data_IF_408074837330
#
_entry.id   IF_408074837330
#
_cell.length_a   1.000
_cell.length_b   1.000
_cell.length_c   1.000
_cell.angle_alpha   90.00
_cell.angle_beta   90.00
_cell.angle_gamma   90.00
#
_symmetry.space_group_name_H-M   'P 1'
#
loop_
_entity.id
_entity.type
_entity.pdbx_description
1 polymer ?
#
# COMPACT_ATOMS: atom_id res chain seq x y z
N UNK A 1 3.68 33.25 -22.27
CA UNK A 1 2.07 32.92 -21.73
C UNK A 1 1.50 34.24 -21.59
N UNK A 2 0.51 34.49 -22.81
CA UNK A 2 0.06 35.89 -22.73
C UNK A 2 -0.50 36.14 -21.60
N UNK A 3 -1.07 37.02 -20.81
CA UNK A 3 -1.64 36.96 -19.63
C UNK A 3 -2.71 37.12 -19.59
N UNK A 4 -3.88 36.90 -18.88
CA UNK A 4 -5.30 36.81 -18.95
C UNK A 4 -5.84 38.17 -19.65
N UNK A 5 -5.07 39.19 -18.90
CA UNK A 5 -5.79 40.65 -19.80
C UNK A 5 -5.13 40.58 -20.95
N UNK A 6 -4.23 40.65 -21.65
CA UNK A 6 -4.01 40.52 -23.48
C UNK A 6 -4.74 39.55 -23.96
N UNK A 7 -5.41 38.56 -23.40
CA UNK A 7 -6.72 38.05 -24.18
C UNK A 7 -7.96 38.35 -24.31
N UNK A 8 -8.16 39.11 -22.85
CA UNK A 8 -9.61 39.95 -22.90
C UNK A 8 -9.32 41.28 -23.52
N UNK A 9 -8.74 41.85 -23.85
CA UNK A 9 -7.75 43.01 -24.92
C UNK A 9 -8.26 42.76 -26.19
N UNK A 10 -7.75 41.32 -26.38
CA UNK A 10 -7.78 41.00 -27.78
C UNK A 10 -9.20 40.56 -28.18
N UNK A 11 -10.01 39.95 -27.19
CA UNK A 11 -11.50 39.65 -27.56
C UNK A 11 -12.41 40.94 -27.73
N UNK A 12 -11.99 41.82 -26.98
CA UNK A 12 -12.41 42.90 -27.37
C UNK A 12 -12.30 44.15 -28.20
N UNK A 13 -11.33 43.91 -28.83
CA UNK A 13 -10.86 44.95 -30.17
C UNK A 13 -11.50 43.59 -31.41
N UNK A 14 -11.52 42.37 -31.39
CA UNK A 14 -12.55 42.15 -32.22
C UNK A 14 -13.81 42.11 -31.94
N UNK A 15 -14.52 42.42 -30.97
CA UNK A 15 -15.59 42.22 -30.93
C UNK A 15 -16.36 43.71 -31.82
N UNK A 16 -15.37 44.66 -31.07
CA UNK A 16 -15.55 46.49 -31.41
C UNK A 16 -15.29 45.79 -32.91
N UNK A 17 -14.28 45.28 -33.53
CA UNK A 17 -13.68 45.67 -35.10
C UNK A 17 -15.43 44.89 -35.77
N UNK A 18 -16.25 43.48 -35.26
CA UNK A 18 -16.91 42.89 -35.74
C UNK A 18 -18.56 43.72 -35.92
N UNK A 19 -18.38 44.80 -34.57
CA UNK A 19 -19.62 45.72 -34.92
C UNK A 19 -19.57 46.38 -35.65
N UNK A 20 -18.57 47.60 -35.73
CA UNK A 20 -18.35 48.27 -36.57
C UNK A 20 -18.00 48.14 -38.25
N UNK A 21 -17.70 46.69 -38.33
CA UNK A 21 -17.70 45.74 -39.85
C UNK A 21 -19.26 46.07 -39.90
N UNK A 22 -19.86 45.12 -39.04
CA UNK A 22 -21.48 45.30 -39.33
C UNK A 22 -22.35 46.75 -39.28
N UNK A 23 -21.85 47.75 -38.50
CA UNK A 23 -22.25 48.56 -38.86
C UNK A 23 -21.93 49.54 -39.57
N UNK A 24 -20.98 49.38 -40.29
CA UNK A 24 -20.80 49.72 -42.05
C UNK A 24 -21.68 48.80 -42.87
N UNK A 25 -21.64 48.17 -42.82
CA UNK A 25 -22.30 47.42 -44.07
C UNK A 25 -23.80 47.64 -43.82
N UNK A 26 -24.55 48.12 -42.73
CA UNK A 26 -25.76 48.54 -42.43
C UNK A 26 -26.36 49.81 -42.80
N UNK A 27 -24.94 50.52 -42.23
CA UNK A 27 -25.19 52.13 -42.80
C UNK A 27 -24.74 52.36 -44.31
N UNK A 28 -23.95 51.78 -44.88
CA UNK A 28 -23.84 52.25 -46.29
C UNK A 28 -24.83 52.52 -46.79
N UNK A 29 -25.29 51.31 -47.00
CA UNK A 29 -26.99 50.64 -48.22
C UNK A 29 -27.67 52.90 -48.24
N UNK A 30 -27.65 53.17 -46.84
CA UNK A 30 -28.82 54.26 -46.40
C UNK A 30 -27.72 55.47 -46.83
N UNK A 31 -26.69 55.27 -46.55
CA UNK A 31 -26.10 56.84 -47.26
C UNK A 31 -25.37 56.69 -48.44
N UNK A 32 -25.82 55.94 -49.28
CA UNK A 32 -25.28 56.00 -50.50
C UNK A 32 -26.42 55.91 -51.37
N UNK A 33 -27.63 55.93 -50.90
CA UNK A 33 -29.56 56.02 -51.73
C UNK A 33 -29.75 57.25 -51.54
N UNK A 34 -29.03 58.25 -50.21
CA UNK A 34 -29.64 59.10 -50.26
C UNK A 34 -29.32 60.79 -50.98
N UNK A 35 -29.57 60.88 -52.02
CA UNK A 35 -29.10 62.44 -53.39
C UNK A 35 -28.84 63.25 -52.59
N UNK A 36 -27.51 63.30 -52.32
CA UNK A 36 -26.67 64.66 -52.38
C UNK A 36 -26.33 65.14 -50.65
N UNK A 37 -25.67 64.16 -50.18
CA UNK A 37 -24.83 64.32 -48.71
C UNK A 37 -23.74 64.77 -48.84
N UNK A 38 -22.88 64.97 -50.29
CA UNK A 38 -21.55 65.56 -51.04
C UNK A 38 -22.02 66.39 -52.12
N UNK A 39 -22.69 67.34 -52.31
CA UNK A 39 -22.49 68.10 -53.33
C UNK A 39 -21.61 67.91 -54.54
N UNK A 40 -21.78 66.81 -55.59
CA UNK A 40 -20.29 66.82 -56.36
C UNK A 40 -20.33 65.28 -56.92
N UNK A 41 -20.88 63.73 -56.45
CA UNK A 41 -20.64 62.66 -56.37
C UNK A 41 -22.38 62.33 -57.25
N UNK A 42 -22.81 62.42 -58.04
CA UNK A 42 -23.25 61.57 -59.01
C UNK A 42 -23.13 59.90 -59.24
N UNK A 43 -23.48 59.21 -58.95
CA UNK A 43 -23.35 57.38 -58.89
C UNK A 43 -24.46 57.25 -59.73
N UNK A 44 -25.61 57.16 -60.27
CA UNK A 44 -26.61 56.81 -60.96
C UNK A 44 -25.72 56.04 -62.39
N UNK A 45 -24.34 55.84 -62.55
CA UNK A 45 -23.93 55.89 -63.70
C UNK A 45 -22.75 55.04 -63.68
N UNK A 46 -22.65 54.86 -62.13
CA UNK A 46 -20.99 53.86 -61.62
C UNK A 46 -21.19 52.78 -61.34
N UNK A 47 -22.01 51.87 -61.79
CA UNK A 47 -22.45 50.78 -61.33
C UNK A 47 -21.82 50.02 -62.38
N UNK A 48 -21.72 49.80 -63.41
CA UNK A 48 -20.37 49.14 -64.28
C UNK A 48 -18.88 49.08 -63.59
N UNK A 49 -18.56 50.41 -63.14
CA UNK A 49 -17.28 50.35 -62.76
C UNK A 49 -17.63 49.96 -61.27
N UNK A 50 -18.61 49.84 -60.50
CA UNK A 50 -18.78 48.91 -59.30
C UNK A 50 -18.44 47.43 -59.40
N UNK A 51 -19.14 47.15 -60.81
CA UNK A 51 -19.01 45.63 -61.40
C UNK A 51 -17.88 45.02 -61.30
N UNK A 52 -17.03 45.91 -63.02
CA UNK A 52 -15.76 46.03 -62.55
C UNK A 52 -14.78 46.04 -61.91
N UNK A 53 -14.91 46.25 -60.89
CA UNK A 53 -14.11 46.45 -59.67
C UNK A 53 -14.37 45.36 -58.68
N UNK A 54 -15.73 44.77 -58.76
CA UNK A 54 -15.71 43.89 -57.89
C UNK A 54 -15.46 42.50 -58.57
N UNK A 55 -15.91 42.75 -60.23
CA UNK A 55 -15.46 41.12 -61.10
C UNK A 55 -13.84 41.32 -60.75
N UNK A 56 -13.21 42.16 -60.62
CA UNK A 56 -11.65 41.65 -60.90
C UNK A 56 -11.03 41.86 -59.89
N UNK A 57 -11.55 42.44 -58.46
CA UNK A 57 -11.09 42.50 -57.14
C UNK A 57 -11.54 41.34 -56.21
N UNK A 58 -12.52 40.63 -56.53
CA UNK A 58 -13.31 39.18 -55.77
C UNK A 58 -12.44 38.02 -55.84
N UNK A 59 -11.94 37.72 -57.44
CA UNK A 59 -11.21 36.32 -57.08
C UNK A 59 -9.59 36.62 -56.46
N UNK A 60 -9.44 37.71 -56.36
CA UNK A 60 -7.77 37.89 -55.36
C UNK A 60 -8.17 37.76 -54.05
N UNK A 61 -9.66 38.24 -53.25
CA UNK A 61 -9.54 38.55 -52.15
C UNK A 61 -10.20 37.32 -51.78
N UNK A 62 -10.70 36.41 -52.78
CA UNK A 62 -10.88 34.94 -52.61
C UNK A 62 -9.56 33.80 -52.17
N UNK A 63 -8.37 34.00 -53.52
CA UNK A 63 -7.47 33.68 -53.18
C UNK A 63 -6.57 33.57 -51.92
N UNK A 64 -6.91 35.04 -51.62
CA UNK A 64 -6.15 35.81 -50.35
C UNK A 64 -6.71 34.99 -49.23
N UNK A 65 -8.10 34.76 -48.99
CA UNK A 65 -8.97 34.59 -48.12
C UNK A 65 -8.97 32.58 -47.67
N UNK A 66 -8.27 32.27 -49.24
CA UNK A 66 -8.56 30.88 -48.85
C UNK A 66 -6.89 30.60 -48.40
N UNK A 67 -5.96 31.34 -48.65
CA UNK A 67 -4.63 31.22 -48.18
C UNK A 67 -4.63 31.35 -46.67
N UNK A 68 -5.50 32.18 -46.23
CA UNK A 68 -5.63 32.62 -44.66
C UNK A 68 -5.97 31.91 -43.87
N UNK A 69 -7.42 31.03 -44.72
CA UNK A 69 -7.92 30.02 -44.00
C UNK A 69 -7.67 28.67 -44.10
N UNK A 70 -6.42 28.46 -45.07
CA UNK A 70 -5.73 27.15 -45.04
C UNK A 70 -4.57 27.36 -43.40
N UNK A 71 -3.76 28.87 -43.65
CA UNK A 71 -3.12 29.13 -42.52
C UNK A 71 -3.49 28.96 -41.21
N UNK A 72 -4.45 29.02 -41.13
CA UNK A 72 -5.23 29.33 -39.84
C UNK A 72 -5.26 27.46 -39.28
N UNK A 73 -6.24 27.08 -40.17
CA UNK A 73 -6.42 25.65 -40.40
C UNK A 73 -5.26 25.10 -39.75
N UNK A 74 -3.83 25.06 -40.89
CA UNK A 74 -2.33 24.17 -40.66
C UNK A 74 -1.95 24.53 -39.12
N UNK A 75 -2.07 26.03 -38.73
CA UNK A 75 -1.62 26.09 -37.18
C UNK A 75 -2.65 25.61 -36.40
N UNK A 76 -3.94 25.29 -36.51
CA UNK A 76 -4.83 24.72 -35.51
C UNK A 76 -4.14 23.43 -35.61
N UNK A 77 -4.44 22.25 -36.68
CA UNK A 77 -3.41 20.91 -37.10
C UNK A 77 -2.38 20.94 -35.95
N UNK A 78 -1.46 21.93 -36.12
CA UNK A 78 0.11 21.74 -35.34
C UNK A 78 -0.27 21.82 -33.77
N UNK A 79 -0.94 22.95 -33.42
CA UNK A 79 -1.35 22.88 -31.70
C UNK A 79 -2.30 21.81 -31.51
N UNK A 80 -3.57 21.31 -32.39
CA UNK A 80 -4.35 19.69 -32.30
C UNK A 80 -3.09 18.52 -31.79
N UNK A 81 -1.55 18.58 -32.46
CA UNK A 81 -1.24 17.38 -32.46
C UNK A 81 -0.20 17.55 -30.74
N UNK A 82 0.14 18.77 -30.64
CA UNK A 82 0.95 19.11 -29.17
C UNK A 82 0.27 19.05 -28.38
N UNK A 83 -1.38 19.38 -28.40
CA UNK A 83 -2.38 18.99 -27.59
C UNK A 83 -2.30 17.36 -26.97
N UNK A 84 -3.01 16.52 -28.24
CA UNK A 84 -2.81 15.52 -28.20
C UNK A 84 -1.82 15.06 -26.76
N UNK A 85 -0.36 14.83 -27.35
CA UNK A 85 0.90 15.03 -27.01
C UNK A 85 1.07 14.71 -25.21
N UNK A 86 0.60 16.12 -24.89
CA UNK A 86 0.00 16.73 -23.80
C UNK A 86 -1.17 15.60 -23.10
N UNK A 87 -2.43 15.80 -23.76
CA UNK A 87 -3.42 14.76 -22.86
C UNK A 87 -2.83 13.25 -22.80
N UNK A 88 -2.02 13.21 -23.52
CA UNK A 88 -0.95 11.68 -23.04
C UNK A 88 -0.59 11.84 -21.77
N UNK A 89 0.54 12.66 -22.33
CA UNK A 89 1.45 12.76 -20.74
C UNK A 89 0.11 12.91 -19.63
N UNK A 90 -1.12 13.42 -19.40
CA UNK A 90 -1.57 14.26 -18.19
C UNK A 90 -2.28 12.74 -18.06
N UNK A 91 -2.55 11.98 -18.77
CA UNK A 91 -3.37 10.52 -18.64
C UNK A 91 -2.59 9.79 -17.86
N UNK A 92 -1.13 9.85 -18.33
CA UNK A 92 -0.02 9.07 -17.66
C UNK A 92 0.03 9.46 -16.41
N UNK A 93 0.46 10.73 -16.20
CA UNK A 93 0.30 11.51 -14.59
C UNK A 93 -1.20 11.11 -13.89
N UNK A 94 -2.27 11.04 -14.45
CA UNK A 94 -3.43 10.81 -13.51
C UNK A 94 -3.40 9.38 -13.05
N UNK A 95 -2.91 8.54 -13.82
CA UNK A 95 -2.25 7.28 -13.42
C UNK A 95 -1.76 7.00 -12.31
N UNK A 96 -0.76 7.24 -12.18
CA UNK A 96 -0.10 7.82 -11.19
C UNK A 96 -0.15 8.45 -9.82
N UNK A 97 -1.09 9.26 -10.03
CA UNK A 97 -1.75 9.97 -8.72
C UNK A 97 -2.88 9.17 -8.11
N UNK A 98 -3.69 8.59 -9.30
CA UNK A 98 -4.42 7.45 -8.93
C UNK A 98 -3.71 6.35 -7.98
N UNK A 99 -3.06 6.34 -8.50
CA UNK A 99 -2.18 4.81 -7.70
C UNK A 99 -1.76 4.89 -6.20
N UNK A 100 -1.07 6.15 -6.32
CA UNK A 100 -0.51 6.94 -5.01
C UNK A 100 -1.61 7.24 -4.26
N UNK A 101 -2.77 7.68 -4.40
CA UNK A 101 -3.87 8.18 -3.75
C UNK A 101 -3.98 6.90 -3.52
N UNK A 102 -4.07 5.64 -3.80
CA UNK A 102 -4.90 4.99 -3.28
C UNK A 102 -3.80 4.03 -2.48
N UNK A 103 -2.59 3.77 -2.75
CA UNK A 103 -1.89 3.74 -1.94
C UNK A 103 -2.03 4.45 -0.45
N UNK A 104 -1.49 5.35 -0.34
CA UNK A 104 -1.58 6.11 0.81
C UNK A 104 -2.75 5.62 1.45
N UNK A 105 -4.15 5.84 0.82
CA UNK A 105 -5.32 5.23 1.14
C UNK A 105 -4.81 3.98 2.09
N UNK A 106 -4.79 3.27 1.75
CA UNK A 106 -4.71 1.45 1.62
C UNK A 106 -3.25 1.65 3.47
N UNK A 107 -2.66 2.45 3.30
CA UNK A 107 -1.35 2.22 4.30
C UNK A 107 -1.69 3.23 5.39
N UNK A 108 -2.94 4.42 5.30
CA UNK A 108 -3.88 4.76 6.40
C UNK A 108 -4.97 3.50 6.87
N UNK A 109 -5.87 2.99 6.40
CA UNK A 109 -6.17 1.86 6.49
C UNK A 109 -5.27 0.55 7.80
N UNK A 110 -4.39 0.54 6.75
CA UNK A 110 -3.32 -0.37 7.89
C UNK A 110 -3.05 -0.05 9.15
N UNK A 111 -2.64 1.42 9.03
CA UNK A 111 -2.25 1.96 10.62
C UNK A 111 -3.65 1.70 11.38
N UNK A 112 -4.60 1.92 10.88
CA UNK A 112 -5.78 1.60 11.58
C UNK A 112 -6.36 0.73 12.34
N UNK A 113 -6.33 -0.50 11.52
CA UNK A 113 -5.86 -1.47 11.55
C UNK A 113 -5.25 -1.67 12.95
N UNK A 114 -3.91 -1.33 12.93
CA UNK A 114 -2.70 -1.75 13.90
C UNK A 114 -3.13 -0.92 15.08
N UNK A 115 -3.74 0.76 15.10
CA UNK A 115 -4.37 1.06 16.01
C UNK A 115 -5.27 0.28 16.88
N UNK A 116 -6.54 -0.27 16.19
CA UNK A 116 -7.24 -1.16 16.47
C UNK A 116 -6.89 -2.39 17.42
N UNK A 117 -6.07 -3.04 17.10
CA UNK A 117 -4.66 -4.19 17.24
C UNK A 117 -5.20 -4.26 19.23
N UNK A 118 -5.79 -4.82 20.10
CA UNK A 118 -5.38 -4.91 21.49
C UNK A 118 -6.18 -6.30 22.03
N UNK A 119 -5.63 -6.53 23.11
CA UNK A 119 -5.75 -7.24 24.03
C UNK A 119 -5.89 -7.71 25.04
N UNK A 120 -6.88 -7.51 25.85
CA UNK A 120 -8.03 -6.94 26.86
C UNK A 120 -7.54 -5.85 27.22
N UNK A 121 -8.13 -4.94 25.96
CA UNK A 121 -8.04 -3.76 26.49
C UNK A 121 -6.75 -2.67 26.98
N UNK A 122 -5.46 -3.52 27.47
CA UNK A 122 -4.60 -3.10 28.15
C UNK A 122 -3.27 -3.13 27.04
N UNK A 123 -3.21 -4.21 26.14
CA UNK A 123 -2.03 -4.06 25.73
C UNK A 123 -2.45 -3.92 23.99
N UNK A 124 -2.60 -2.38 23.78
CA UNK A 124 -3.32 -1.95 22.06
C UNK A 124 -1.73 -2.05 21.44
N UNK A 125 -2.07 -1.59 19.91
CA UNK A 125 -1.67 -1.10 19.19
C UNK A 125 0.09 -2.19 18.62
N UNK A 126 1.25 -1.67 18.90
CA UNK A 126 2.07 -2.20 18.53
C UNK A 126 2.62 -2.76 19.85
N UNK A 127 2.02 -2.32 21.03
CA UNK A 127 2.21 -3.67 22.25
C UNK A 127 1.75 -4.62 22.12
N UNK A 128 0.80 -4.92 21.30
CA UNK A 128 0.23 -6.23 21.06
C UNK A 128 0.56 -6.86 20.74
N UNK A 129 1.88 -7.03 19.82
CA UNK A 129 2.28 -7.60 18.72
C UNK A 129 3.92 -8.33 19.76
N UNK A 130 4.24 -7.19 20.53
CA UNK A 130 5.23 -7.44 21.91
C UNK A 130 4.70 -9.13 21.90
N UNK A 131 3.65 -9.40 22.99
CA UNK A 131 3.30 -10.23 23.82
C UNK A 131 2.75 -11.39 22.65
N UNK A 132 2.10 -11.24 21.57
CA UNK A 132 1.65 -12.10 20.57
C UNK A 132 3.06 -13.29 19.94
N UNK A 133 4.21 -11.59 19.72
CA UNK A 133 5.33 -12.47 19.58
C UNK A 133 5.80 -13.64 20.55
N UNK A 134 6.20 -12.91 22.49
CA UNK A 134 6.03 -13.82 22.94
C UNK A 134 5.30 -15.03 23.52
N UNK A 135 4.43 -14.90 22.84
CA UNK A 135 3.52 -15.83 23.14
C UNK A 135 3.60 -17.33 21.95
N UNK A 136 3.93 -16.69 20.73
CA UNK A 136 4.20 -17.55 19.62
C UNK A 136 6.00 -18.06 19.82
N UNK A 137 6.16 -17.67 20.37
CA UNK A 137 7.56 -18.24 20.91
C UNK A 137 7.28 -18.82 21.89
N UNK A 138 6.56 -18.92 23.04
CA UNK A 138 6.15 -19.65 24.30
C UNK A 138 5.58 -21.11 23.45
N UNK A 139 4.92 -21.10 22.38
CA UNK A 139 4.11 -22.37 21.80
C UNK A 139 5.25 -23.07 21.08
N UNK A 140 5.92 -22.04 20.53
CA UNK A 140 7.64 -23.54 19.36
C UNK A 140 8.02 -23.99 20.36
N UNK A 141 8.75 -23.20 21.44
CA UNK A 141 9.87 -24.20 22.10
C UNK A 141 8.61 -25.09 23.22
N UNK A 142 7.57 -25.32 23.25
CA UNK A 142 6.96 -26.07 24.09
C UNK A 142 6.56 -27.33 23.12
N UNK A 143 6.36 -26.50 21.89
CA UNK A 143 5.97 -27.63 21.02
C UNK A 143 7.46 -28.40 20.32
N UNK A 144 8.61 -27.59 20.68
CA UNK A 144 10.11 -27.96 20.23
C UNK A 144 10.64 -29.09 21.50
N UNK A 145 10.00 -29.12 23.00
CA UNK A 145 10.17 -29.72 23.88
C UNK A 145 9.58 -31.42 23.70
N UNK A 146 8.11 -31.22 23.20
CA UNK A 146 7.82 -32.27 22.82
C UNK A 146 8.16 -33.05 21.65
N UNK A 147 8.68 -32.35 20.52
CA UNK A 147 9.74 -33.10 19.63
C UNK A 147 10.67 -33.79 19.91
N UNK A 148 11.35 -33.47 20.89
CA UNK A 148 12.62 -33.83 21.65
C UNK A 148 12.21 -34.97 22.33
N UNK A 149 11.23 -34.82 23.81
CA UNK A 149 11.11 -35.82 24.30
C UNK A 149 10.43 -37.17 23.85
N UNK A 150 9.41 -36.86 22.78
CA UNK A 150 8.99 -37.76 22.01
C UNK A 150 9.73 -38.60 20.27
N UNK A 151 10.33 -37.79 20.39
CA UNK A 151 11.76 -37.89 18.97
C UNK A 151 10.90 -37.77 17.55
N UNK A 152 9.83 -37.13 17.59
CA UNK A 152 9.32 -37.22 16.47
C UNK A 152 10.31 -36.04 15.23
N UNK A 153 11.23 -36.20 15.24
CA UNK A 153 12.41 -35.60 14.69
C UNK A 153 11.51 -34.59 13.43
N UNK A 154 10.67 -33.52 14.10
CA UNK A 154 10.17 -32.63 13.24
C UNK A 154 11.40 -31.76 12.80
N UNK A 155 11.18 -30.70 11.12
CA UNK A 155 12.14 -29.92 10.79
C UNK A 155 11.85 -28.29 11.42
N UNK A 156 12.54 -27.46 11.67
CA UNK A 156 12.39 -26.28 12.24
C UNK A 156 11.12 -25.47 11.27
N UNK A 157 10.71 -26.52 9.95
CA UNK A 157 9.79 -25.85 8.96
C UNK A 157 8.45 -25.98 9.61
N UNK A 158 8.41 -27.38 9.92
CA UNK A 158 7.42 -27.78 10.59
C UNK A 158 6.54 -27.68 12.16
N UNK A 159 7.56 -27.06 12.91
CA UNK A 159 7.70 -26.73 14.20
C UNK A 159 6.98 -25.70 13.85
N UNK A 160 7.47 -24.95 13.12
CA UNK A 160 7.30 -23.15 12.65
C UNK A 160 5.45 -23.26 12.43
N UNK A 161 5.15 -23.89 11.74
CA UNK A 161 4.07 -24.23 10.80
C UNK A 161 2.70 -24.66 12.14
N UNK A 162 3.26 -25.53 12.55
CA UNK A 162 1.84 -26.08 13.42
C UNK A 162 1.94 -25.32 14.71
N UNK A 163 3.36 -24.90 15.31
CA UNK A 163 3.11 -23.64 16.53
C UNK A 163 1.97 -22.41 16.04
N UNK A 164 2.43 -21.85 15.12
CA UNK A 164 2.52 -20.69 14.35
C UNK A 164 0.67 -20.80 14.03
N UNK A 165 -0.08 -22.20 13.60
CA UNK A 165 -1.31 -22.45 13.48
C UNK A 165 -2.24 -22.22 14.62
N UNK A 166 -1.22 -23.33 15.29
CA UNK A 166 -2.27 -23.38 16.97
C UNK A 166 -2.05 -21.81 17.24
N UNK A 167 -0.95 -20.69 17.45
CA UNK A 167 -0.70 -19.59 18.49
C UNK A 167 -1.84 -18.95 17.40
N UNK A 168 -2.15 -18.75 15.99
CA UNK A 168 -2.97 -17.98 15.55
C UNK A 168 -4.65 -18.39 15.77
N UNK A 169 -5.25 -19.82 15.47
CA UNK A 169 -6.27 -20.14 16.04
C UNK A 169 -6.58 -20.62 17.30
N UNK A 170 -5.67 -20.61 18.56
CA UNK A 170 -6.00 -20.86 19.77
C UNK A 170 -6.07 -22.47 20.00
N UNK A 171 -6.27 -22.45 21.71
CA UNK A 171 -7.00 -23.81 21.42
C UNK A 171 -8.54 -23.99 21.81
N UNK A 172 -8.48 -25.20 21.36
CA UNK A 172 -10.24 -25.61 21.88
C UNK A 172 -10.43 -26.36 21.13
N UNK A 173 -11.68 -27.21 21.11
CA UNK A 173 -12.60 -27.88 20.15
C UNK A 173 -12.85 -27.40 18.73
N UNK A 174 -13.27 -26.79 18.95
CA UNK A 174 -13.55 -25.93 17.12
C UNK A 174 -12.25 -25.49 16.64
N UNK A 175 -11.31 -24.92 17.15
CA UNK A 175 -9.99 -24.37 16.74
C UNK A 175 -8.92 -25.20 15.86
N UNK A 176 -9.42 -26.87 17.11
CA UNK A 176 -8.50 -27.86 16.98
C UNK A 176 -8.76 -28.61 15.44
N UNK A 177 -10.18 -28.65 15.70
CA UNK A 177 -10.85 -29.17 14.39
C UNK A 177 -10.41 -28.68 13.21
N UNK A 178 -10.17 -27.34 13.19
CA UNK A 178 -9.77 -26.46 11.94
C UNK A 178 -8.20 -26.76 12.09
N UNK A 179 -7.18 -26.94 13.10
CA UNK A 179 -5.90 -27.04 12.47
C UNK A 179 -5.65 -27.97 12.45
N UNK A 180 -6.81 -29.27 12.59
CA UNK A 180 -6.54 -30.77 12.31
C UNK A 180 -6.62 -30.49 10.55
N UNK A 181 -7.24 -30.21 9.94
CA UNK A 181 -8.04 -29.66 8.72
C UNK A 181 -6.73 -29.47 7.99
N UNK A 182 -6.03 -28.83 8.57
CA UNK A 182 -5.00 -27.77 7.57
C UNK A 182 -3.81 -28.76 7.56
N UNK A 183 -3.42 -29.27 8.58
CA UNK A 183 -2.28 -29.79 8.54
C UNK A 183 -2.53 -31.46 8.33
N UNK A 184 -1.52 -32.32 7.66
CA UNK A 184 -1.42 -33.85 7.02
C UNK A 184 -1.72 -34.51 8.49
N UNK A 185 -2.26 -35.36 8.17
CA UNK A 185 -3.27 -36.33 9.28
C UNK A 185 -1.60 -36.77 10.11
N UNK A 186 -0.56 -37.14 9.55
CA UNK A 186 0.31 -37.94 10.36
C UNK A 186 1.00 -37.03 11.76
N UNK A 187 -0.19 -35.44 11.97
CA UNK A 187 0.33 -34.83 12.62
C UNK A 187 -0.38 -35.19 14.34
N UNK A 188 -1.67 -35.69 13.75
CA UNK A 188 -2.73 -36.00 14.60
C UNK A 188 -2.12 -35.69 15.94
N UNK A 189 -1.95 -37.47 16.25
CA UNK A 189 -1.40 -37.51 17.50
C UNK A 189 -0.44 -36.55 18.74
N UNK A 190 1.09 -36.11 17.54
CA UNK A 190 1.21 -35.14 18.36
C UNK A 190 0.60 -33.84 18.54
N UNK A 191 -0.64 -33.11 17.42
CA UNK A 191 -1.13 -32.05 18.00
C UNK A 191 -2.17 -32.21 19.30
N UNK A 192 -2.59 -33.22 19.35
CA UNK A 192 -3.38 -33.90 20.67
C UNK A 192 -2.34 -33.68 22.27
N UNK A 193 -1.41 -34.31 22.18
CA UNK A 193 -0.61 -33.76 22.93
C UNK A 193 0.01 -32.61 23.56
N UNK A 194 0.52 -32.09 22.24
CA UNK A 194 0.35 -30.25 22.41
C UNK A 194 -0.41 -29.45 22.44
N UNK A 195 -1.97 -29.94 22.22
CA UNK A 195 -2.65 -29.12 22.71
C UNK A 195 -3.11 -29.67 24.33
N UNK A 196 -3.08 -30.61 24.76
CA UNK A 196 -3.77 -30.99 25.84
C UNK A 196 -2.23 -30.38 27.03
N UNK A 197 -0.73 -29.71 26.46
CA UNK A 197 -0.23 -29.45 27.33
C UNK A 197 -0.22 -28.27 27.26
N UNK A 198 -0.47 -27.27 26.28
CA UNK A 198 -0.92 -25.77 26.75
C UNK A 198 -1.90 -25.76 26.95
N UNK A 199 -3.63 -26.28 26.74
CA UNK A 199 -4.53 -26.92 28.23
C UNK A 199 -3.81 -26.51 29.85
N UNK A 200 -3.07 -27.52 30.12
CA UNK A 200 -2.39 -27.38 31.57
C UNK A 200 -1.77 -26.02 31.49
N UNK A 201 -0.80 -26.16 30.72
CA UNK A 201 0.11 -24.60 30.67
C UNK A 201 -1.23 -23.44 31.26
N UNK A 202 -2.60 -23.39 30.30
CA UNK A 202 -3.39 -22.45 31.01
C UNK A 202 -4.14 -22.45 32.23
N UNK A 203 -3.85 -23.61 32.62
CA UNK A 203 -4.12 -23.88 34.16
C UNK A 203 -3.46 -22.93 35.11
N UNK A 204 -1.91 -23.58 35.06
CA UNK A 204 -1.09 -23.18 35.83
C UNK A 204 -1.13 -21.37 35.61
N UNK A 205 -1.15 -20.82 34.58
CA UNK A 205 -1.15 -19.51 34.31
C UNK A 205 -2.72 -19.10 35.16
N UNK A 206 -3.82 -19.52 34.86
CA UNK A 206 -4.70 -19.00 35.96
C UNK A 206 -4.82 -19.77 37.30
N UNK A 207 -3.78 -20.58 37.69
CA UNK A 207 -3.40 -20.67 39.18
C UNK A 207 -2.69 -19.05 39.70
N UNK A 208 -1.55 -18.73 39.09
CA UNK A 208 -1.10 -18.40 38.81
C UNK A 208 -1.52 -16.98 39.30
N UNK A 209 -2.91 -16.85 38.25
CA UNK A 209 -3.24 -15.68 38.18
C UNK A 209 -4.87 -15.41 39.54
N UNK A 210 -4.70 -16.51 40.17
CA UNK A 210 -5.48 -16.40 41.76
C UNK A 210 -4.81 -15.66 42.95
N UNK A 211 -3.81 -16.92 43.06
CA UNK A 211 -2.96 -17.00 44.31
C UNK A 211 -1.90 -15.52 44.50
N UNK A 212 -1.93 -14.67 43.34
CA UNK A 212 -1.79 -13.00 43.18
C UNK A 212 -2.71 -12.25 43.89
N UNK A 213 -4.03 -12.88 43.97
CA UNK A 213 -5.02 -11.88 43.76
C UNK A 213 -6.32 -11.89 44.83
N UNK A 214 -5.89 -12.81 45.71
CA UNK A 214 -7.46 -12.39 47.24
C UNK A 214 -7.08 -11.16 47.34
N UNK A 215 -7.79 -9.93 46.80
CA UNK A 215 -8.33 -8.53 47.04
C UNK A 215 -7.18 -7.31 46.12
N UNK A 216 -6.93 -8.02 45.18
CA UNK A 216 -5.99 -6.63 44.57
C UNK A 216 -6.99 -5.90 43.56
N UNK A 217 -7.34 -4.64 43.30
CA UNK A 217 -7.75 -4.04 42.17
C UNK A 217 -7.34 -4.23 41.17
N UNK A 218 -8.07 -4.09 39.75
CA UNK A 218 -7.94 -4.64 38.67
C UNK A 218 -6.62 -4.23 37.75
N UNK A 219 -6.30 -3.16 37.96
CA UNK A 219 -5.33 -1.95 37.38
C UNK A 219 -3.80 -2.65 38.30
N UNK A 220 -3.94 -2.95 39.50
CA UNK A 220 -2.91 -3.61 40.45
C UNK A 220 -2.49 -4.81 40.18
N UNK A 221 -2.85 -5.69 38.93
CA UNK A 221 -2.91 -7.10 39.03
C UNK A 221 -1.59 -7.74 38.30
N UNK A 222 -1.15 -8.18 39.11
CA UNK A 222 0.35 -8.87 38.60
C UNK A 222 -0.14 -10.19 37.07
N UNK A 223 0.66 -9.87 36.34
CA UNK A 223 0.41 -10.86 35.54
C UNK A 223 0.76 -12.50 35.87
N UNK A 224 0.16 -13.09 35.40
CA UNK A 224 0.07 -14.85 35.57
C UNK A 224 1.34 -14.92 34.69
N UNK A 225 1.99 -16.08 35.15
CA UNK A 225 3.64 -16.65 34.58
C UNK A 225 3.30 -18.10 34.57
N UNK A 226 4.21 -18.53 33.19
CA UNK A 226 3.88 -19.61 32.99
C UNK A 226 5.75 -19.96 32.39
N UNK A 227 6.08 -20.96 33.13
CA UNK A 227 7.44 -21.43 32.75
C UNK A 227 7.82 -22.80 31.97
N UNK A 228 8.33 -22.47 31.28
CA UNK A 228 9.34 -24.04 30.32
C UNK A 228 10.43 -24.35 31.00
N UNK A 229 10.82 -24.83 31.44
CA UNK A 229 12.36 -25.71 30.88
C UNK A 229 12.39 -26.26 29.58
N UNK A 230 13.55 -26.26 29.04
CA UNK A 230 14.36 -26.55 27.79
C UNK A 230 14.77 -27.94 28.08
N UNK A 231 16.03 -27.82 28.85
CA UNK A 231 16.69 -29.07 28.98
C UNK A 231 17.06 -28.78 30.62
N UNK A 232 17.06 -30.20 31.15
CA UNK A 232 17.18 -29.92 32.34
C UNK A 232 18.78 -30.14 32.98
N UNK A 233 19.76 -30.27 32.07
CA UNK A 233 20.99 -29.89 32.07
C UNK A 233 21.56 -28.17 31.90
N UNK A 234 20.89 -27.56 31.33
CA UNK A 234 21.21 -25.80 30.93
C UNK A 234 20.54 -25.09 31.68
N UNK A 235 19.68 -25.40 33.00
CA UNK A 235 18.93 -23.89 33.44
C UNK A 235 18.17 -23.30 32.43
N UNK A 236 18.36 -23.55 31.19
CA UNK A 236 17.55 -22.45 30.22
C UNK A 236 15.87 -22.73 30.29
N UNK A 237 15.39 -21.42 30.65
CA UNK A 237 13.81 -21.85 30.78
C UNK A 237 13.29 -20.13 29.90
N UNK A 238 11.80 -20.93 29.63
CA UNK A 238 11.11 -19.64 28.93
C UNK A 238 10.26 -19.15 29.83
N UNK A 239 9.95 -17.91 30.24
CA UNK A 239 9.06 -17.65 31.23
C UNK A 239 8.20 -16.22 30.44
N UNK A 240 7.12 -17.24 30.24
CA UNK A 240 5.87 -16.49 29.15
C UNK A 240 4.94 -15.76 30.58
N UNK A 241 4.47 -14.29 30.45
CA UNK A 241 3.84 -13.57 31.32
C UNK A 241 3.02 -12.46 30.47
N UNK A 242 1.38 -13.41 30.97
CA UNK A 242 0.17 -12.31 30.54
C UNK A 242 -0.83 -12.07 31.54
N UNK A 243 -1.22 -10.75 31.47
CA UNK A 243 -2.29 -10.30 32.31
C UNK A 243 -4.04 -11.03 31.46
N UNK A 244 -3.59 -11.48 30.32
CA UNK A 244 -4.63 -12.56 29.16
C UNK A 244 -4.50 -13.72 29.29
N UNK A 245 -5.67 -14.32 29.50
CA UNK A 245 -5.65 -15.71 29.08
C UNK A 245 -4.88 -16.00 27.49
N UNK A 246 -3.77 -16.68 27.91
CA UNK A 246 -2.81 -17.29 27.06
C UNK A 246 -3.87 -18.47 26.34
N UNK A 247 -2.93 -18.38 24.55
CA UNK A 247 -3.44 -19.30 23.60
C UNK A 247 -5.19 -19.48 23.78
N UNK A 248 -5.69 -18.16 23.78
CA UNK A 248 -7.31 -17.93 23.06
C UNK A 248 -7.10 -17.98 21.78
N UNK A 249 -5.38 -17.64 21.01
CA UNK A 249 -5.52 -17.42 19.38
C UNK A 249 -5.78 -15.81 18.90
N UNK A 250 -5.21 -16.07 18.15
CA UNK A 250 -4.85 -14.20 17.69
C UNK A 250 -5.12 -13.91 16.30
N UNK A 251 -6.27 -15.23 15.46
CA UNK A 251 -6.41 -14.91 13.66
C UNK A 251 -7.68 -13.53 14.14
N UNK A 252 -8.62 -13.43 14.74
CA UNK A 252 -9.27 -12.26 14.30
C UNK A 252 -8.31 -10.71 14.51
N UNK A 253 -7.00 -10.88 15.21
CA UNK A 253 -6.63 -9.29 15.42
C UNK A 253 -5.33 -9.93 14.13
N UNK A 254 -4.42 -10.77 14.01
CA UNK A 254 -3.26 -10.86 13.24
C UNK A 254 -4.25 -10.78 11.24
N UNK A 255 -5.27 -12.07 11.20
CA UNK A 255 -5.49 -12.42 10.09
C UNK A 255 -6.01 -11.62 9.26
N UNK A 256 -6.64 -10.03 9.88
CA UNK A 256 -6.88 -9.04 9.16
C UNK A 256 -5.76 -8.35 8.54
N UNK A 257 -4.59 -8.27 9.77
CA UNK A 257 -3.52 -7.87 9.40
C UNK A 257 -2.50 -7.82 8.16
N UNK A 258 -2.19 -8.91 8.61
CA UNK A 258 -1.37 -10.45 7.48
C UNK A 258 -2.01 -9.96 6.32
N UNK A 259 -3.28 -10.28 5.87
CA UNK A 259 -4.27 -10.13 4.49
C UNK A 259 -4.12 -8.39 4.00
N UNK A 260 -4.50 -7.62 4.67
CA UNK A 260 -3.87 -6.55 4.63
C UNK A 260 -2.70 -6.07 4.16
N UNK A 261 -1.72 -6.43 4.72
CA UNK A 261 -0.59 -5.99 4.44
C UNK A 261 0.13 -6.45 3.03
N UNK A 262 -0.27 -7.97 2.93
CA UNK A 262 -0.09 -8.41 1.89
C UNK A 262 -1.11 -8.12 0.42
N UNK A 263 -1.67 -7.90 1.06
CA UNK A 263 -2.75 -6.74 -0.35
C UNK A 263 -1.65 -5.37 -0.73
N UNK A 264 -1.61 -5.38 0.39
CA UNK A 264 -0.68 -3.33 -0.09
C UNK A 264 0.73 -4.00 -1.12
N UNK A 265 1.11 -5.08 -0.99
CA UNK A 265 2.63 -5.27 -1.07
C UNK A 265 1.92 -5.59 -2.44
N UNK A 266 1.02 -6.65 -2.56
CA UNK A 266 0.40 -7.13 -4.29
C UNK A 266 0.07 -6.06 -4.59
N UNK A 267 -0.48 -5.28 -4.57
CA UNK A 267 -0.97 -3.87 -5.08
C UNK A 267 0.02 -3.27 -5.73
N UNK A 268 1.47 -3.05 -5.08
CA UNK A 268 2.37 -2.37 -5.51
C UNK A 268 2.79 -3.38 -6.71
N UNK A 269 3.12 -4.84 -6.40
CA UNK A 269 3.83 -5.61 -7.24
C UNK A 269 3.43 -5.40 -8.76
N UNK A 270 1.62 -5.78 -8.96
CA UNK A 270 1.32 -5.64 -9.93
C UNK A 270 0.89 -4.20 -10.35
N UNK A 271 1.52 -3.60 -10.39
CA UNK A 271 1.37 -2.12 -10.86
C UNK A 271 1.93 -1.98 -12.29
N UNK A 272 1.89 -0.64 -13.36
CA UNK A 272 2.53 -0.55 -14.26
C UNK A 272 3.55 0.34 -13.64
N UNK A 273 4.15 0.78 -12.29
CA UNK A 273 5.04 1.32 -12.02
C UNK A 273 6.84 0.60 -12.66
N UNK A 274 7.48 1.60 -12.90
CA UNK A 274 8.88 0.95 -12.69
C UNK A 274 9.32 0.42 -11.51
N UNK A 275 10.33 -0.74 -11.76
CA UNK A 275 10.92 -1.74 -10.66
C UNK A 275 11.25 -0.79 -9.05
N UNK A 276 12.31 0.24 -10.05
CA UNK A 276 12.55 1.19 -8.66
C UNK A 276 11.58 2.17 -7.85
N UNK A 277 10.59 2.61 -8.78
CA UNK A 277 9.46 2.93 -8.02
C UNK A 277 8.86 2.74 -7.30
N UNK A 278 8.25 0.85 -7.54
CA UNK A 278 8.05 0.16 -6.72
C UNK A 278 8.67 -0.23 -5.22
N UNK A 279 9.81 -0.50 -5.49
CA UNK A 279 10.98 -0.61 -4.07
C UNK A 279 10.52 0.92 -2.80
N UNK A 280 10.60 2.13 -4.11
CA UNK A 280 10.39 2.90 -3.14
C UNK A 280 9.10 3.27 -2.06
N UNK A 281 7.55 2.47 -2.92
CA UNK A 281 6.50 2.47 -2.21
C UNK A 281 6.84 1.28 -1.46
N UNK A 282 7.51 0.54 -1.55
CA UNK A 282 7.59 -0.35 -0.06
C UNK A 282 8.56 -0.71 1.13
N UNK A 283 9.69 0.38 0.44
CA UNK A 283 10.63 1.21 1.27
C UNK A 283 9.59 1.61 2.44
N UNK A 284 8.23 2.96 1.81
CA UNK A 284 7.65 3.88 2.88
C UNK A 284 6.62 2.60 3.18
N UNK A 285 6.44 1.58 2.95
CA UNK A 285 5.18 0.85 3.53
C UNK A 285 6.27 -0.19 4.76
N UNK A 286 7.70 -0.32 4.70
CA UNK A 286 8.24 -1.28 5.58
C UNK A 286 8.52 -0.19 6.88
N UNK A 287 8.79 1.16 6.25
CA UNK A 287 8.86 2.26 7.48
C UNK A 287 8.29 2.31 8.19
N UNK A 288 6.91 1.88 7.97
CA UNK A 288 5.81 2.05 9.08
C UNK A 288 5.73 0.36 9.96
N UNK A 289 6.44 -1.01 9.87
CA UNK A 289 6.28 -1.76 10.11
C UNK A 289 7.31 -1.75 11.38
N UNK A 290 6.79 -2.11 12.84
CA UNK A 290 7.56 -2.55 13.59
C UNK A 290 8.28 -3.84 13.55
N UNK A 291 9.58 -3.79 14.39
CA UNK A 291 10.33 -5.33 14.47
C UNK A 291 9.41 -6.47 14.57
N UNK A 292 9.02 -6.25 15.69
CA UNK A 292 7.72 -7.25 16.36
C UNK A 292 6.51 -7.59 15.27
N UNK A 293 6.45 -6.51 14.47
CA UNK A 293 5.33 -6.90 13.19
C UNK A 293 6.17 -7.62 11.76
N UNK A 294 7.35 -7.40 11.88
CA UNK A 294 8.29 -7.43 10.85
C UNK A 294 8.62 -9.30 10.95
N UNK A 295 8.90 -9.84 12.62
CA UNK A 295 9.10 -10.77 13.01
C UNK A 295 8.48 -12.16 12.74
N UNK A 296 7.03 -11.47 13.14
CA UNK A 296 5.65 -12.51 12.96
C UNK A 296 5.39 -12.29 11.47
N UNK A 297 5.26 -11.26 10.18
CA UNK A 297 5.37 -11.46 9.35
C UNK A 297 6.48 -12.73 8.83
N UNK A 298 7.84 -13.08 9.18
CA UNK A 298 8.69 -13.76 9.10
C UNK A 298 8.21 -14.76 9.40
N UNK A 299 7.95 -14.75 10.60
CA UNK A 299 7.24 -16.44 10.80
C UNK A 299 5.87 -16.75 10.26
N UNK A 300 4.78 -16.08 10.05
CA UNK A 300 3.78 -16.32 9.12
C UNK A 300 3.86 -16.90 7.65
N UNK A 301 5.48 -16.41 6.99
CA UNK A 301 5.82 -16.56 5.52
C UNK A 301 6.35 -18.43 5.66
N UNK A 302 6.57 -18.56 6.71
CA UNK A 302 6.98 -20.46 6.66
C UNK A 302 5.65 -21.19 7.11
N UNK A 303 4.47 -20.70 7.32
CA UNK A 303 3.46 -21.29 7.42
C UNK A 303 2.35 -21.31 6.40
N UNK A 304 1.27 -22.65 6.57
CA UNK A 304 0.56 -22.68 5.35
C UNK A 304 -0.88 -21.25 5.19
N UNK A 305 -0.40 -20.51 6.12
CA UNK A 305 -1.37 -19.15 6.01
C UNK A 305 -0.61 -18.09 5.23
N UNK A 306 0.65 -17.97 5.32
CA UNK A 306 1.27 -16.86 4.14
C UNK A 306 2.39 -17.24 3.95
N UNK A 307 2.50 -18.54 3.21
CA UNK A 307 3.72 -18.96 1.75
C UNK A 307 3.54 -18.38 0.70
N UNK A 308 2.34 -17.51 0.01
CA UNK A 308 2.29 -16.65 -1.08
C UNK A 308 3.58 -15.43 -0.41
N UNK A 309 3.90 -15.13 0.70
CA UNK A 309 4.78 -14.42 0.37
C UNK A 309 6.29 -14.81 -0.13
N UNK A 310 6.44 -15.79 0.22
CA UNK A 310 7.62 -16.48 -0.42
C UNK A 310 7.55 -17.26 -2.04
N UNK A 311 6.35 -17.49 -2.20
CA UNK A 311 6.28 -17.74 -3.59
C UNK A 311 4.84 -17.02 -4.11
N UNK A 312 4.80 -15.86 -4.50
CA UNK A 312 3.09 -15.22 -5.11
C UNK A 312 2.87 -16.03 -6.20
N UNK A 313 1.89 -15.79 -6.81
CA UNK A 313 1.51 -16.31 -8.51
C UNK A 313 2.42 -16.63 -9.42
N UNK A 314 3.51 -14.93 -9.51
CA UNK A 314 4.32 -15.04 -10.11
C UNK A 314 5.74 -16.03 -9.98
N UNK A 315 5.66 -16.80 -9.03
CA UNK A 315 6.87 -17.36 -8.45
C UNK A 315 7.89 -16.14 -8.14
N UNK A 316 7.54 -14.96 -7.12
CA UNK A 316 8.90 -14.42 -6.78
C UNK A 316 8.73 -14.27 -4.85
N UNK A 317 9.44 -13.97 -4.34
CA UNK A 317 9.60 -14.05 -3.19
C UNK A 317 9.40 -12.40 -2.90
N UNK A 318 7.79 -11.93 -2.34
CA UNK A 318 8.18 -10.83 -2.35
C UNK A 318 9.03 -9.90 -0.86
N UNK A 319 9.40 -10.76 -0.27
CA UNK A 319 9.73 -10.16 1.24
C UNK A 319 11.28 -10.32 0.68
N UNK A 320 12.63 -11.59 -0.15
CA UNK A 320 13.48 -10.91 -0.59
C UNK A 320 13.77 -9.69 -1.78
N UNK A 321 12.75 -9.72 -2.22
CA UNK A 321 12.48 -8.64 -3.42
C UNK A 321 12.56 -7.08 -2.79
N UNK A 322 11.60 -7.33 -2.08
CA UNK A 322 11.30 -5.43 -1.43
C UNK A 322 12.44 -5.49 -0.27
N UNK A 323 13.62 -6.42 -0.20
CA UNK A 323 13.91 -6.39 1.60
C UNK A 323 12.79 -6.12 2.50
N UNK A 324 11.75 -6.91 3.02
CA UNK A 324 10.99 -6.20 3.73
C UNK A 324 10.87 -7.05 5.53
N UNK A 325 12.15 -7.41 5.59
CA UNK A 325 12.64 -7.93 6.98
C UNK A 325 13.42 -6.80 7.28
N UNK A 326 13.65 -5.89 6.63
CA UNK A 326 15.36 -5.47 7.09
C UNK A 326 15.71 -4.67 8.80
N UNK A 327 14.46 -4.41 9.12
CA UNK A 327 14.25 -3.92 10.54
C UNK A 327 14.53 -5.24 11.85
N UNK A 328 14.79 -6.33 11.32
CA UNK A 328 14.24 -7.49 11.97
C UNK A 328 15.76 -7.59 13.06
N UNK A 329 15.25 -7.48 14.89
CA UNK A 329 16.83 -7.80 15.41
C UNK A 329 17.35 -9.28 15.76
N UNK A 330 18.27 -9.43 15.09
CA UNK A 330 18.40 -10.76 14.56
C UNK A 330 18.30 -11.51 16.22
N UNK A 331 18.97 -10.93 17.47
CA UNK A 331 18.88 -11.99 18.68
C UNK A 331 17.16 -12.22 19.38
N UNK A 332 16.07 -11.33 18.55
CA UNK A 332 14.84 -12.11 19.03
C UNK A 332 14.70 -12.89 18.20
N UNK A 333 15.12 -13.26 17.13
CA UNK A 333 14.75 -14.26 15.95
C UNK A 333 15.71 -15.88 16.32
N UNK A 334 15.16 -16.10 17.46
CA UNK A 334 15.93 -17.03 18.51
C UNK A 334 15.65 -18.42 18.08
N UNK A 335 14.59 -18.55 17.00
CA UNK A 335 13.79 -20.22 17.29
C UNK A 335 13.17 -19.89 15.83
N UNK A 336 12.74 -21.47 15.18
CA UNK A 336 12.12 -21.30 14.19
C UNK A 336 13.39 -21.40 13.03
N UNK A 337 13.07 -21.29 11.85
CA UNK A 337 14.08 -21.35 10.58
C UNK A 337 14.92 -20.12 10.79
N UNK A 338 16.37 -20.53 10.37
CA UNK A 338 17.32 -19.06 10.58
C UNK A 338 17.46 -18.41 10.08
N UNK A 339 17.13 -17.18 10.22
CA UNK A 339 16.98 -16.55 9.28
C UNK A 339 18.16 -15.82 8.65
N UNK A 340 19.55 -15.95 9.17
CA UNK A 340 20.71 -15.35 8.65
C UNK A 340 21.30 -16.82 7.91
N UNK A 341 20.78 -17.70 7.59
CA UNK A 341 20.48 -18.63 6.21
C UNK A 341 20.49 -18.28 5.04
N UNK A 342 18.96 -17.61 5.11
CA UNK A 342 17.94 -17.50 3.65
C UNK A 342 18.67 -15.91 3.45
N UNK A 343 18.88 -14.93 4.85
CA UNK A 343 19.43 -14.05 3.94
C UNK A 343 20.74 -12.57 4.34
N UNK A 344 21.26 -13.95 3.75
CA UNK A 344 23.42 -13.70 3.69
C UNK A 344 23.51 -12.48 3.19
N UNK A 345 22.98 -11.68 2.57
CA UNK A 345 23.56 -10.55 2.08
C UNK A 345 24.09 -9.39 3.49
N UNK A 346 25.30 -9.05 2.75
CA UNK A 346 25.99 -8.36 3.69
C UNK A 346 25.24 -7.04 3.74
N UNK A 347 25.07 -6.70 5.39
CA UNK A 347 24.35 -5.28 5.69
C UNK A 347 23.10 -5.54 5.13
N UNK A 348 22.03 -6.51 5.13
CA UNK A 348 21.03 -6.82 4.86
C UNK A 348 20.04 -5.93 5.74
N UNK A 349 20.74 -6.35 7.21
CA UNK A 349 19.80 -5.77 7.89
C UNK A 349 20.49 -4.81 8.77
N UNK A 350 19.36 -3.83 9.19
CA UNK A 350 20.01 -2.72 9.75
C UNK A 350 20.79 -2.40 10.81
N UNK A 351 20.53 -3.61 11.92
CA UNK A 351 20.84 -4.16 13.34
C UNK A 351 22.34 -3.97 13.14
N UNK A 352 23.26 -4.64 12.33
CA UNK A 352 24.24 -5.22 11.81
C UNK A 352 25.40 -3.72 11.52
N UNK A 353 24.38 -2.90 11.22
CA UNK A 353 25.28 -1.34 10.85
C UNK A 353 25.66 -0.94 11.98
N UNK A 354 24.43 -1.37 13.25
CA UNK A 354 24.68 -0.85 14.14
C UNK A 354 25.59 -1.34 15.00
N UNK A 355 25.62 -2.32 15.21
CA UNK A 355 26.88 -3.73 15.90
C UNK A 355 28.23 -3.50 15.27
N UNK A 356 28.53 -3.27 14.13
CA UNK A 356 29.47 -2.41 13.55
C UNK A 356 30.44 -1.57 14.22
N UNK A 357 29.60 -0.70 14.18
CA UNK A 357 29.44 0.80 15.10
C UNK A 357 29.72 0.94 16.16
N UNK A 358 29.30 -0.25 17.30
CA UNK A 358 29.88 -0.59 18.49
C UNK A 358 31.33 -1.40 18.44
N UNK A 359 31.10 -2.18 17.79
CA UNK A 359 32.16 -2.98 17.65
C UNK A 359 33.81 -2.54 16.95
N UNK A 360 33.53 -0.94 16.75
CA UNK A 360 34.86 -0.18 15.93
C UNK A 360 35.09 0.78 17.37
#
# INVERSE_FOLDING_TARGET
>A
MATKKEFKMMSLGMTVLIIFCAFLILSMPYFLIKKSFIGGMDFTGTGQIGDTIGGITAPFIGIATSVLTFLAFFVQYKFNIQQNERIDKQDEEIKIDKFENRFYSLLSILRENIAEISIKDEYKSRRAFVYMFNEFRFCYYELSVINVENRYCLSENELTNISFLVFMFGIGNTSDDVIISILEPRFKDLLINYLMRLEQKQEIWSESMVNNFANIEEQDKVPGKIILKLNDELDRKITFMSKYKPFAGHLSRLGHYFRHLYHIVSYVENSTLSEDNKKDYIKTLRAQLSAHEQLLLYYNSYTSLGSSWRSNDNGKNLLLEYKLLRNIPIPLADFGPKIRVEYDEPNYFEWEQVEELFNR
#
